data_IF_110243111194
#
_entry.id   IF_110243111194
#
_cell.length_a   1.000
_cell.length_b   1.000
_cell.length_c   1.000
_cell.angle_alpha   90.00
_cell.angle_beta   90.00
_cell.angle_gamma   90.00
#
_symmetry.space_group_name_H-M   'P 1'
#
loop_
_entity.id
_entity.type
_entity.pdbx_description
1 polymer ?
#
# COMPACT_ATOMS: atom_id res chain seq x y z
N UNK A 1 20.04 -13.26 8.94
CA UNK A 1 20.24 -12.34 7.44
C UNK A 1 20.89 -11.36 6.97
N UNK A 2 20.79 -10.85 7.96
CA UNK A 2 21.68 -9.61 7.83
C UNK A 2 21.23 -8.50 9.02
N UNK A 3 21.88 -6.83 9.36
CA UNK A 3 21.89 -6.30 10.01
C UNK A 3 21.58 -4.90 9.22
N UNK A 4 21.03 -3.84 9.95
CA UNK A 4 20.80 -2.63 9.81
C UNK A 4 20.78 -1.73 10.71
N UNK A 5 21.44 -0.22 10.72
CA UNK A 5 21.17 0.36 11.80
C UNK A 5 21.81 2.01 11.55
N UNK A 6 21.98 3.16 11.80
CA UNK A 6 22.72 3.99 11.75
C UNK A 6 24.22 4.39 11.58
N UNK A 7 24.78 5.20 10.40
CA UNK A 7 26.00 4.90 10.30
C UNK A 7 27.12 5.51 11.62
N UNK A 8 27.80 4.91 12.20
CA UNK A 8 28.63 5.80 13.45
C UNK A 8 29.08 7.23 13.22
N UNK A 9 28.82 8.44 13.54
CA UNK A 9 29.30 9.49 13.24
C UNK A 9 30.64 10.09 12.96
N UNK A 10 31.44 9.11 13.83
CA UNK A 10 32.86 9.18 13.12
C UNK A 10 33.11 8.42 11.63
N UNK A 11 32.30 7.82 11.10
CA UNK A 11 32.60 7.09 10.10
C UNK A 11 31.76 8.12 9.24
N UNK A 12 30.60 8.43 9.22
CA UNK A 12 30.08 9.63 8.50
C UNK A 12 30.52 11.19 8.44
N UNK A 13 31.53 11.69 9.47
CA UNK A 13 32.32 12.81 9.43
C UNK A 13 33.31 12.76 8.37
N UNK A 14 34.05 10.84 8.42
CA UNK A 14 35.39 10.53 7.35
C UNK A 14 34.69 10.61 6.27
N UNK A 15 33.11 10.45 5.69
CA UNK A 15 32.95 10.23 4.32
C UNK A 15 32.26 11.85 4.30
N UNK A 16 31.86 13.22 5.17
CA UNK A 16 31.54 13.99 4.68
C UNK A 16 30.35 13.72 4.51
N UNK A 17 29.76 13.25 5.24
CA UNK A 17 27.90 13.17 4.76
C UNK A 17 27.33 14.14 6.10
N UNK A 18 26.56 15.07 5.39
CA UNK A 18 26.17 16.22 6.42
C UNK A 18 24.82 15.79 7.47
N UNK A 19 23.83 14.48 6.76
CA UNK A 19 23.12 14.12 6.71
C UNK A 19 22.81 12.86 7.80
N UNK A 20 22.13 12.41 8.46
CA UNK A 20 21.98 11.23 9.38
C UNK A 20 22.06 9.92 7.82
N UNK A 21 22.85 9.05 8.46
CA UNK A 21 22.76 7.72 7.05
C UNK A 21 22.58 6.64 7.81
N UNK A 22 21.75 5.99 7.09
CA UNK A 22 22.00 4.62 7.90
C UNK A 22 22.41 3.78 6.76
N UNK A 23 22.54 2.45 7.16
CA UNK A 23 23.11 1.26 6.27
C UNK A 23 22.18 -0.03 6.70
N UNK A 24 21.96 -0.80 5.44
CA UNK A 24 21.65 -2.49 5.52
C UNK A 24 22.89 -3.17 4.53
N UNK A 25 22.81 -4.43 5.51
CA UNK A 25 23.86 -5.35 4.86
C UNK A 25 22.57 -6.50 4.95
N UNK A 26 23.19 -7.56 4.21
CA UNK A 26 21.70 -8.89 4.00
C UNK A 26 23.06 -9.86 3.66
N UNK A 27 22.81 -11.15 3.78
CA UNK A 27 23.11 -12.05 3.33
C UNK A 27 22.78 -12.79 2.14
N UNK A 28 22.70 -12.36 1.27
CA UNK A 28 21.72 -12.88 -0.31
C UNK A 28 21.91 -14.72 -0.52
N UNK A 29 22.46 -14.88 -0.18
CA UNK A 29 22.56 -16.88 -0.29
C UNK A 29 21.71 -17.28 0.89
N UNK A 30 21.54 -16.71 2.13
CA UNK A 30 20.24 -17.27 2.84
C UNK A 30 18.85 -16.10 2.53
N UNK A 31 19.02 -15.28 1.99
CA UNK A 31 17.76 -14.76 1.58
C UNK A 31 17.38 -15.66 0.63
N UNK A 32 17.89 -16.07 -0.64
CA UNK A 32 17.76 -16.89 -1.66
C UNK A 32 17.14 -18.22 -0.94
N UNK A 33 17.72 -19.20 -0.08
CA UNK A 33 17.33 -20.09 0.73
C UNK A 33 16.09 -20.23 1.03
N UNK A 34 15.69 -18.87 1.57
CA UNK A 34 14.25 -18.24 2.34
C UNK A 34 13.54 -18.92 1.59
N UNK A 35 13.70 -17.68 0.18
CA UNK A 35 13.00 -17.21 -0.68
C UNK A 35 12.38 -18.54 -1.33
N UNK A 36 10.53 -18.60 -0.52
CA UNK A 36 9.40 -19.17 -1.36
C UNK A 36 9.56 -19.32 -3.05
N UNK A 37 9.41 -20.95 -3.68
CA UNK A 37 9.19 -20.70 -5.25
C UNK A 37 7.81 -19.86 -5.63
N UNK A 38 8.14 -18.19 -6.12
CA UNK A 38 7.30 -17.42 -6.70
C UNK A 38 6.24 -18.00 -7.81
N UNK A 39 5.37 -18.50 -7.84
CA UNK A 39 4.50 -18.72 -8.62
C UNK A 39 3.85 -17.65 -9.75
N UNK A 40 4.61 -17.13 -10.80
CA UNK A 40 4.01 -16.39 -11.38
C UNK A 40 2.28 -16.24 -11.85
N UNK A 41 1.45 -14.91 -10.83
CA UNK A 41 0.14 -15.27 -11.38
C UNK A 41 -0.32 -15.11 -12.61
N UNK A 42 -1.38 -15.56 -12.53
CA UNK A 42 -1.83 -15.91 -14.16
C UNK A 42 -1.85 -14.34 -14.81
N UNK A 43 -1.19 -14.19 -15.89
CA UNK A 43 -1.68 -12.61 -16.54
C UNK A 43 -2.72 -12.64 -17.32
N UNK A 44 -3.96 -12.06 -16.79
CA UNK A 44 -5.22 -11.52 -17.43
C UNK A 44 -4.99 -10.78 -18.65
N UNK A 45 -5.40 -10.50 -19.81
CA UNK A 45 -5.23 -10.21 -21.22
C UNK A 45 -6.57 -9.19 -21.50
N UNK A 46 -7.71 -8.86 -20.06
CA UNK A 46 -8.65 -8.48 -19.96
C UNK A 46 -8.29 -7.15 -19.59
N UNK A 47 -8.90 -5.89 -19.97
CA UNK A 47 -8.81 -4.90 -19.38
C UNK A 47 -9.13 -4.78 -17.81
N UNK A 48 -8.21 -3.85 -16.93
CA UNK A 48 -8.61 -3.80 -15.56
C UNK A 48 -9.34 -2.73 -15.50
N UNK A 49 -9.89 -2.10 -14.11
CA UNK A 49 -10.68 -0.87 -14.38
C UNK A 49 -9.97 -0.53 -12.67
N UNK A 50 -9.39 0.54 -12.86
CA UNK A 50 -9.11 1.05 -11.72
C UNK A 50 -10.11 2.69 -11.19
N UNK A 51 -10.07 2.35 -9.44
CA UNK A 51 -11.06 3.56 -9.15
C UNK A 51 -9.69 4.17 -7.78
N UNK A 52 -9.48 5.46 -7.89
CA UNK A 52 -9.02 6.31 -6.67
C UNK A 52 -10.03 6.87 -5.84
N UNK A 53 -9.24 6.91 -4.68
CA UNK A 53 -10.40 6.38 -3.22
C UNK A 53 -9.58 7.75 -2.23
N UNK A 54 -10.00 8.81 -1.92
CA UNK A 54 -9.09 9.82 -0.83
C UNK A 54 -10.06 9.67 0.06
N UNK A 55 -8.88 9.13 1.31
CA UNK A 55 -9.73 8.80 2.82
C UNK A 55 -8.98 10.32 3.87
N UNK A 56 -9.77 10.71 4.27
CA UNK A 56 -9.37 10.96 5.67
C UNK A 56 -8.72 10.73 6.63
N UNK A 57 -7.24 10.78 6.84
CA UNK A 57 -6.67 9.98 8.12
C UNK A 57 -5.89 10.56 8.74
N UNK A 58 -6.32 10.12 10.33
CA UNK A 58 -5.35 10.68 11.65
C UNK A 58 -3.65 10.76 11.31
N UNK A 59 -3.60 11.43 11.89
CA UNK A 59 -1.58 12.00 11.43
C UNK A 59 -0.87 10.55 12.20
N UNK A 60 -1.02 9.88 12.88
CA UNK A 60 -0.78 8.84 13.75
C UNK A 60 -1.10 7.63 12.96
N UNK A 61 -2.30 7.26 12.51
CA UNK A 61 -2.85 6.19 11.58
C UNK A 61 -1.76 6.06 10.43
N UNK A 62 -1.30 4.68 10.48
CA UNK A 62 -0.98 4.10 9.22
C UNK A 62 -1.27 3.83 7.79
N UNK A 63 -0.66 4.52 6.75
CA UNK A 63 -1.25 4.41 5.49
C UNK A 63 -1.68 2.93 5.04
N UNK A 64 -0.66 2.35 5.40
CA UNK A 64 -0.55 0.39 5.51
C UNK A 64 -2.13 -0.08 5.64
N UNK A 65 -2.53 0.71 6.81
CA UNK A 65 -3.33 -0.14 7.79
C UNK A 65 -4.83 -0.24 6.51
N UNK A 66 -5.16 0.23 5.68
CA UNK A 66 -6.28 0.68 4.23
C UNK A 66 -6.26 -0.71 3.66
N UNK A 67 -4.67 -0.86 3.31
CA UNK A 67 -3.92 -1.88 2.21
C UNK A 67 -4.50 -3.17 3.02
N UNK A 68 -4.15 -3.49 4.50
CA UNK A 68 -4.24 -4.64 5.15
C UNK A 68 -6.06 -5.10 4.90
N UNK A 69 -7.02 -4.02 5.24
CA UNK A 69 -8.18 -4.06 5.31
C UNK A 69 -8.73 -4.44 4.29
N UNK A 70 -8.42 -3.92 2.81
CA UNK A 70 -8.45 -4.63 1.50
C UNK A 70 -7.84 -6.09 1.25
N UNK A 71 -6.86 -6.35 1.73
CA UNK A 71 -6.15 -7.85 1.99
C UNK A 71 -7.20 -8.61 2.48
N UNK A 72 -7.62 -8.76 3.62
CA UNK A 72 -8.27 -9.05 4.43
C UNK A 72 -9.96 -9.66 3.83
N UNK A 73 -10.77 -8.16 3.54
CA UNK A 73 -11.86 -8.40 2.37
C UNK A 73 -11.95 -9.26 1.39
N UNK A 74 -10.43 -9.68 1.14
CA UNK A 74 -10.40 -10.39 -0.18
C UNK A 74 -11.24 -10.66 -1.09
N UNK A 75 -11.80 -9.40 -1.63
CA UNK A 75 -12.34 -9.14 -2.82
C UNK A 75 -11.90 -10.09 -3.78
N UNK A 76 -12.80 -10.74 -4.33
CA UNK A 76 -12.49 -11.57 -5.58
C UNK A 76 -11.87 -10.63 -7.02
N UNK A 77 -12.52 -9.65 -7.70
CA UNK A 77 -12.36 -8.62 -8.49
C UNK A 77 -10.86 -8.20 -8.05
N UNK A 78 -10.32 -7.82 -6.79
CA UNK A 78 -9.13 -6.96 -6.16
C UNK A 78 -7.75 -7.47 -6.94
N UNK A 79 -7.15 -7.02 -7.76
CA UNK A 79 -5.61 -7.51 -7.52
C UNK A 79 -4.49 -6.96 -7.30
N UNK A 80 -4.98 -5.44 -7.61
CA UNK A 80 -3.95 -4.62 -6.96
C UNK A 80 -4.42 -3.58 -6.22
N UNK A 81 -3.79 -3.00 -5.02
CA UNK A 81 -4.47 -1.48 -4.28
C UNK A 81 -3.03 -0.92 -3.50
N UNK A 82 -3.00 0.10 -4.15
CA UNK A 82 -1.72 0.80 -3.95
C UNK A 82 -1.89 2.68 -3.10
N UNK A 83 -0.81 3.36 -2.46
CA UNK A 83 -0.96 4.35 -2.33
C UNK A 83 -0.33 4.96 -3.11
N UNK A 84 -1.08 6.35 -4.19
CA UNK A 84 -0.45 6.65 -5.20
C UNK A 84 -0.38 8.48 -4.23
N UNK A 85 -0.71 8.42 -3.10
CA UNK A 85 -0.76 10.24 -2.69
C UNK A 85 -1.13 10.40 -1.42
N UNK A 86 -0.36 10.75 -0.65
CA UNK A 86 -0.27 11.04 0.98
C UNK A 86 0.08 12.69 1.14
N UNK A 87 -1.51 13.32 1.18
CA UNK A 87 -0.90 14.51 1.64
C UNK A 87 -1.23 15.08 2.60
N UNK A 88 -0.53 16.05 3.45
CA UNK A 88 -0.77 16.58 4.80
C UNK A 88 -0.93 18.55 4.42
N UNK A 89 -1.83 18.91 4.80
CA UNK A 89 -1.99 20.93 5.05
C UNK A 89 -1.42 21.30 6.81
N UNK A 90 -0.43 22.22 7.00
CA UNK A 90 0.29 22.21 8.15
C UNK A 90 -1.04 22.42 9.44
N UNK A 91 -1.68 22.89 9.04
CA UNK A 91 -3.14 23.83 9.55
C UNK A 91 -3.89 22.65 9.68
N UNK A 92 -4.32 21.52 9.10
CA UNK A 92 -5.38 20.58 9.43
C UNK A 92 -4.72 19.38 10.15
N UNK A 93 -5.76 18.84 11.15
CA UNK A 93 -5.35 17.80 12.27
C UNK A 93 -5.79 16.48 11.56
N UNK A 94 -5.59 16.26 10.25
CA UNK A 94 -5.40 14.94 9.44
C UNK A 94 -4.66 15.12 8.41
N UNK A 95 -4.66 14.03 7.49
CA UNK A 95 -4.24 14.08 6.10
C UNK A 95 -5.23 13.19 5.25
N UNK A 96 -4.60 13.24 3.65
CA UNK A 96 -5.65 13.24 2.86
C UNK A 96 -4.76 11.77 2.06
N UNK A 97 -5.20 10.61 2.34
CA UNK A 97 -4.10 9.36 1.87
C UNK A 97 -5.42 9.27 0.64
N UNK A 98 -4.29 9.07 -0.54
CA UNK A 98 -5.20 8.54 -1.85
C UNK A 98 -4.91 7.57 -1.76
N UNK A 99 -5.71 6.02 -2.57
CA UNK A 99 -5.72 4.80 -2.76
C UNK A 99 -5.88 4.52 -4.14
N UNK A 100 -5.03 3.89 -4.64
CA UNK A 100 -5.79 3.30 -5.89
C UNK A 100 -6.01 1.88 -5.90
N UNK A 101 -7.40 1.41 -6.58
CA UNK A 101 -7.71 -0.06 -6.09
C UNK A 101 -8.24 -0.19 -7.82
N UNK A 102 -7.19 -1.67 -8.15
CA UNK A 102 -7.28 -2.05 -9.60
C UNK A 102 -8.29 -3.18 -9.54
N UNK A 103 -8.88 -3.52 -10.32
CA UNK A 103 -10.14 -4.30 -10.41
C UNK A 103 -9.90 -5.20 -11.68
N UNK A 104 -9.81 -6.33 -11.51
CA UNK A 104 -9.74 -7.36 -12.94
C UNK A 104 -10.29 -8.70 -12.50
N UNK A 105 -10.22 -9.59 -13.80
CA UNK A 105 -11.18 -11.10 -13.78
C UNK A 105 -10.18 -11.50 -14.78
N UNK A 106 -9.75 -13.01 -14.56
CA UNK A 106 -9.59 -13.71 -16.11
C UNK A 106 -10.25 -14.57 -16.51
N UNK A 107 -11.21 -14.47 -16.20
CA UNK A 107 -12.68 -15.17 -16.61
C UNK A 107 -13.53 -13.94 -17.64
N UNK A 108 -13.38 -12.92 -17.63
CA UNK A 108 -14.44 -11.96 -18.22
C UNK A 108 -13.86 -10.78 -17.47
N UNK A 109 -14.84 -9.73 -18.58
CA UNK A 109 -14.15 -8.41 -18.39
C UNK A 109 -15.25 -7.61 -17.53
N UNK A 110 -14.78 -6.92 -16.56
CA UNK A 110 -15.77 -6.30 -15.42
C UNK A 110 -16.41 -5.68 -15.88
N UNK A 111 -17.74 -5.23 -15.44
CA UNK A 111 -19.37 -4.29 -15.87
C UNK A 111 -18.55 -2.81 -14.33
N UNK A 112 -19.07 -2.08 -15.03
CA UNK A 112 -18.88 -0.81 -13.88
C UNK A 112 -19.58 -0.92 -12.65
N UNK A 113 -20.85 -1.61 -12.88
CA UNK A 113 -21.54 -1.66 -11.47
C UNK A 113 -21.42 -2.73 -10.99
N UNK A 114 -20.72 -3.60 -11.28
CA UNK A 114 -19.69 -4.46 -10.34
C UNK A 114 -18.73 -3.68 -9.35
N UNK A 115 -17.92 -3.31 -10.06
CA UNK A 115 -16.63 -2.55 -9.53
C UNK A 115 -17.53 -1.34 -8.32
N UNK A 116 -18.19 -0.56 -8.67
CA UNK A 116 -18.63 0.50 -8.16
C UNK A 116 -19.61 -0.07 -6.84
N UNK A 117 -20.29 -1.66 -7.08
CA UNK A 117 -20.55 -2.51 -5.81
C UNK A 117 -19.57 -2.65 -4.35
N UNK A 118 -18.30 -3.29 -5.35
CA UNK A 118 -17.50 -3.60 -4.72
C UNK A 118 -16.83 -2.56 -3.58
N UNK A 119 -16.78 -1.43 -4.65
CA UNK A 119 -16.20 0.18 -3.66
C UNK A 119 -17.05 0.34 -2.84
N UNK A 120 -18.56 0.37 -2.96
CA UNK A 120 -19.67 0.30 -1.96
C UNK A 120 -19.32 -0.38 -0.64
N UNK A 121 -19.08 -1.93 -0.96
CA UNK A 121 -18.93 -2.64 0.29
C UNK A 121 -17.68 -2.07 0.98
N UNK A 122 -16.47 -1.94 0.29
CA UNK A 122 -15.29 -1.51 0.41
C UNK A 122 -15.17 0.00 1.74
N UNK A 123 -16.14 1.06 0.84
CA UNK A 123 -16.37 2.40 1.44
C UNK A 123 -17.30 1.97 3.31
N UNK A 124 -18.37 1.28 3.35
CA UNK A 124 -19.21 0.89 4.15
C UNK A 124 -18.34 -0.40 5.21
N UNK A 125 -17.54 -0.85 4.75
CA UNK A 125 -16.57 -2.22 5.92
C UNK A 125 -15.57 -0.62 6.78
N UNK A 126 -15.01 0.37 5.98
CA UNK A 126 -14.24 1.59 6.46
C UNK A 126 -14.84 2.37 7.37
N UNK A 127 -15.85 2.50 7.05
CA UNK A 127 -16.71 3.48 7.67
C UNK A 127 -17.07 2.39 9.13
N UNK A 128 -18.03 1.55 8.92
CA UNK A 128 -18.24 0.99 9.78
C UNK A 128 -17.66 0.11 10.87
N UNK A 129 -16.77 -0.28 10.62
CA UNK A 129 -15.65 -1.12 11.01
C UNK A 129 -14.44 -0.53 11.89
N UNK A 130 -13.82 0.33 10.98
CA UNK A 130 -12.63 1.16 10.87
C UNK A 130 -12.34 2.60 11.07
N UNK A 131 -13.90 3.33 11.32
CA UNK A 131 -14.15 4.88 11.36
C UNK A 131 -13.44 5.76 10.53
N UNK A 132 -12.96 4.89 9.56
CA UNK A 132 -12.36 6.21 8.17
C UNK A 132 -13.60 6.08 7.12
N UNK A 133 -13.33 7.88 7.05
CA UNK A 133 -14.06 8.82 6.02
C UNK A 133 -13.64 9.05 4.91
N UNK A 134 -13.88 8.85 4.05
CA UNK A 134 -14.28 9.64 2.34
C UNK A 134 -13.97 10.64 2.23
N UNK A 135 -12.94 11.24 1.71
CA UNK A 135 -13.43 12.83 1.10
C UNK A 135 -13.84 13.23 -0.20
N UNK A 136 -14.84 13.60 -0.17
CA UNK A 136 -15.87 14.07 -1.35
C UNK A 136 -15.23 15.09 -1.91
#
# INVERSE_FOLDING_TARGET
VGYFGVVHPTIREACDLKEEAFFAEFDLRLVYRLMSKVEAPAVSDLPPISRDLTLKMDLKEQAGRVLRILHELNLESVTEASIIDDFRKQEESFRRVTYRVTFQRTDRTLKHEEVDAAMTTLLDTLRTKHSIEMMV
#
